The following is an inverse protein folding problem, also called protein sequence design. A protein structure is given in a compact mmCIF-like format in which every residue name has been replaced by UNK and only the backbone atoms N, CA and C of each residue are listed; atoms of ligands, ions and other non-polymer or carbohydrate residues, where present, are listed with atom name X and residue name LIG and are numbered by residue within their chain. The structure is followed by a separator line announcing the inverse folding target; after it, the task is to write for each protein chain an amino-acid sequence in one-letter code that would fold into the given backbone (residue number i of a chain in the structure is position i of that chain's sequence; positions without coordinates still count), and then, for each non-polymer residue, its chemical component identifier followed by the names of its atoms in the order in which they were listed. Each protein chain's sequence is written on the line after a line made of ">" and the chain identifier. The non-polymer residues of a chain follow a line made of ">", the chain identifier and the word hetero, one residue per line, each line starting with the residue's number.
data_IF_252545930272
#
_entry.id   IF_252545930272
#
_cell.length_a   1.000
_cell.length_b   1.000
_cell.length_c   1.000
_cell.angle_alpha   90.00
_cell.angle_beta   90.00
_cell.angle_gamma   90.00
#
_symmetry.space_group_name_H-M   'P 1'
#
loop_
_entity.id
_entity.type
_entity.pdbx_description
1 polymer ?
#
# COMPACT_ATOMS: atom_id res chain seq x y z
N UNK A 1 33.98 6.76 -13.00
CA UNK A 1 34.10 5.10 -12.56
C UNK A 1 32.64 4.27 -12.32
N UNK A 2 32.22 4.71 -11.50
CA UNK A 2 30.78 4.51 -11.08
C UNK A 2 29.45 4.78 -12.14
N UNK A 3 29.59 5.62 -12.57
CA UNK A 3 28.81 6.08 -14.03
C UNK A 3 28.76 5.63 -14.63
N UNK A 4 29.58 4.80 -15.55
CA UNK A 4 30.12 3.75 -16.20
C UNK A 4 30.16 2.28 -16.08
N UNK A 5 29.78 1.91 -15.05
CA UNK A 5 29.43 0.45 -15.06
C UNK A 5 27.90 -0.16 -15.56
N UNK A 6 27.80 -1.14 -16.26
CA UNK A 6 26.54 -1.45 -17.55
C UNK A 6 25.29 -1.60 -16.07
N UNK A 7 25.80 -2.32 -15.34
CA UNK A 7 24.91 -2.11 -14.19
C UNK A 7 24.14 -0.95 -13.78
N UNK A 8 24.35 0.48 -14.04
CA UNK A 8 23.60 1.38 -13.85
C UNK A 8 23.23 2.02 -15.17
N UNK A 9 23.07 1.13 -16.12
CA UNK A 9 22.74 1.89 -17.54
C UNK A 9 21.62 0.70 -18.20
N UNK A 10 21.35 -0.47 -17.51
CA UNK A 10 20.30 -1.24 -18.28
C UNK A 10 19.26 -1.72 -16.98
N UNK A 11 17.99 -0.92 -17.18
CA UNK A 11 16.98 -0.38 -16.33
C UNK A 11 15.59 -1.35 -16.40
N UNK A 12 15.90 -2.32 -17.49
CA UNK A 12 15.24 -3.17 -18.12
C UNK A 12 14.54 -4.41 -17.00
N UNK A 13 15.70 -5.05 -16.44
CA UNK A 13 15.57 -6.19 -15.33
C UNK A 13 14.99 -5.29 -14.25
N UNK A 14 15.05 -4.20 -13.43
CA UNK A 14 14.78 -3.23 -12.73
C UNK A 14 13.19 -2.98 -12.54
N UNK A 15 12.76 -2.91 -13.71
CA UNK A 15 11.34 -2.86 -13.97
C UNK A 15 10.64 -4.22 -14.27
N UNK A 16 11.05 -5.11 -14.61
CA UNK A 16 10.64 -6.34 -14.90
C UNK A 16 10.08 -6.98 -12.95
N UNK A 17 11.17 -6.81 -12.53
CA UNK A 17 11.46 -6.79 -10.67
C UNK A 17 10.13 -5.99 -10.10
N UNK A 18 10.15 -4.51 -10.36
CA UNK A 18 9.00 -3.66 -9.94
C UNK A 18 7.43 -4.15 -10.17
N UNK A 19 7.17 -5.03 -11.38
CA UNK A 19 6.42 -5.48 -11.99
C UNK A 19 5.69 -6.68 -11.22
N UNK A 20 6.74 -7.23 -11.71
CA UNK A 20 6.22 -8.70 -10.47
C UNK A 20 6.22 -8.77 -9.05
N UNK A 21 6.83 -7.81 -8.15
CA UNK A 21 7.00 -7.66 -6.89
C UNK A 21 5.45 -6.42 -6.75
N UNK A 22 5.23 -5.68 -7.43
CA UNK A 22 3.89 -5.09 -7.63
C UNK A 22 2.52 -6.39 -7.68
N UNK A 23 2.73 -6.91 -8.34
CA UNK A 23 1.65 -7.83 -8.80
C UNK A 23 1.69 -8.95 -7.44
N UNK A 24 2.91 -8.99 -7.27
CA UNK A 24 2.80 -10.31 -5.62
C UNK A 24 2.12 -9.09 -4.63
N UNK A 25 2.25 -7.98 -4.67
CA UNK A 25 1.71 -7.32 -3.88
C UNK A 25 -0.10 -7.06 -3.90
N UNK A 26 -0.10 -7.15 -4.66
CA UNK A 26 -2.03 -7.07 -5.35
C UNK A 26 -2.62 -8.73 -4.18
N UNK A 27 -1.63 -9.57 -4.96
CA UNK A 27 -2.38 -10.87 -3.91
C UNK A 27 -2.46 -10.75 -2.05
N UNK A 28 -0.93 -10.21 -1.86
CA UNK A 28 -0.55 -9.23 -0.34
C UNK A 28 -2.11 -8.68 0.23
N UNK A 29 -2.19 -7.67 -1.11
CA UNK A 29 -3.19 -6.22 -0.62
C UNK A 29 -5.12 -7.52 -0.51
N UNK A 30 -4.77 -8.20 -1.25
CA UNK A 30 -6.24 -9.06 -1.58
C UNK A 30 -6.29 -9.73 -0.40
N UNK A 31 -5.20 -10.57 0.26
CA UNK A 31 -5.12 -11.43 1.62
C UNK A 31 -5.85 -10.27 2.50
N UNK A 32 -5.16 -9.16 2.73
CA UNK A 32 -5.24 -8.30 3.99
C UNK A 32 -6.86 -7.89 4.12
N UNK A 33 -7.06 -7.53 2.65
CA UNK A 33 -9.03 -6.93 2.84
C UNK A 33 -9.45 -8.21 3.20
N UNK A 34 -9.24 -9.71 2.77
CA UNK A 34 -10.40 -10.81 3.24
C UNK A 34 -9.78 -10.91 4.86
N UNK A 35 -8.88 -11.40 5.12
CA UNK A 35 -8.50 -11.47 6.80
C UNK A 35 -9.03 -10.17 7.66
N UNK A 36 -9.02 -8.95 7.07
CA UNK A 36 -9.90 -7.91 8.09
C UNK A 36 -10.76 -7.72 7.62
N UNK A 37 -11.86 -7.78 6.72
CA UNK A 37 -13.13 -8.45 6.74
C UNK A 37 -13.68 -9.31 7.37
N UNK A 38 -13.01 -10.98 7.35
CA UNK A 38 -13.39 -12.39 7.95
C UNK A 38 -13.14 -11.64 9.35
N UNK A 39 -12.37 -10.75 9.89
CA UNK A 39 -12.21 -10.85 11.57
C UNK A 39 -13.07 -9.57 11.67
N UNK A 40 -13.18 -8.45 11.37
CA UNK A 40 -14.44 -7.55 11.59
C UNK A 40 -16.00 -8.47 11.72
N UNK A 41 -16.25 -9.40 10.74
CA UNK A 41 -17.46 -10.03 10.63
C UNK A 41 -17.55 -11.08 11.91
N UNK A 42 -16.31 -11.73 12.25
CA UNK A 42 -16.37 -12.60 13.52
C UNK A 42 -16.46 -12.63 14.72
N UNK A 43 -15.25 -11.42 14.68
CA UNK A 43 -15.00 -10.93 16.41
C UNK A 43 -14.89 -9.98 17.21
N UNK A 44 -15.84 -9.13 16.07
CA UNK A 44 -16.10 -8.11 16.19
C UNK A 44 -14.74 -7.02 17.29
N UNK A 45 -13.84 -6.13 15.97
CA UNK A 45 -12.34 -5.96 15.54
C UNK A 45 -12.40 -4.98 17.08
N UNK A 46 -12.18 -4.85 18.08
CA UNK A 46 -11.77 -3.72 18.82
C UNK A 46 -10.66 -2.70 18.39
N UNK A 47 -10.47 -1.27 18.32
CA UNK A 47 -9.70 -0.42 18.18
C UNK A 47 -8.64 -0.62 19.08
N UNK A 48 -7.08 -0.84 18.28
CA UNK A 48 -6.54 -0.39 19.24
C UNK A 48 -5.32 0.57 18.57
N UNK A 49 -4.34 0.75 19.23
CA UNK A 49 -3.28 1.38 18.31
C UNK A 49 -2.76 1.13 17.46
N UNK A 50 -2.21 -0.49 17.09
CA UNK A 50 -2.15 -1.40 16.15
C UNK A 50 -2.43 -1.25 15.15
N UNK A 51 -3.80 -0.59 14.78
CA UNK A 51 -4.35 -0.07 13.54
C UNK A 51 -3.78 0.56 12.93
N UNK A 52 -2.84 1.08 13.12
CA UNK A 52 -1.75 2.46 12.60
C UNK A 52 -0.57 1.11 11.91
N UNK A 53 -0.58 0.78 12.03
CA UNK A 53 0.53 -0.59 11.01
C UNK A 53 -0.39 -1.12 9.86
N UNK A 54 -1.19 -0.75 9.90
CA UNK A 54 -2.16 -1.06 8.48
C UNK A 54 -1.30 -0.08 7.44
N UNK A 55 -1.39 1.20 8.11
CA UNK A 55 -1.05 2.62 6.91
C UNK A 55 0.40 2.19 6.32
N UNK A 56 1.52 2.31 7.07
CA UNK A 56 2.59 2.30 6.61
C UNK A 56 2.85 0.86 5.18
N UNK A 57 2.45 0.02 5.40
CA UNK A 57 2.64 -0.86 4.18
C UNK A 57 1.31 -0.73 3.37
N UNK A 58 0.70 -0.04 3.45
CA UNK A 58 -0.44 0.10 2.59
C UNK A 58 0.18 1.71 1.69
N UNK A 59 0.33 2.57 2.30
CA UNK A 59 0.94 3.68 1.61
C UNK A 59 2.45 3.56 0.42
N UNK A 60 3.16 2.50 1.14
CA UNK A 60 4.38 2.01 0.55
C UNK A 60 4.33 1.23 -0.95
N UNK A 61 2.60 0.59 -0.75
CA UNK A 61 2.12 0.02 -2.11
C UNK A 61 1.34 1.19 -2.68
N UNK A 62 0.37 1.85 -2.18
CA UNK A 62 0.70 2.85 -3.57
C UNK A 62 1.44 3.93 -3.75
N UNK A 63 2.75 3.93 -3.19
CA UNK A 63 4.01 4.92 -4.34
C UNK A 63 4.46 3.68 -5.21
N UNK A 64 4.40 2.36 -4.33
CA UNK A 64 4.68 1.28 -5.48
C UNK A 64 4.20 1.18 -7.02
N UNK A 65 2.75 1.35 -6.39
CA UNK A 65 1.54 1.47 -7.50
C UNK A 65 1.57 2.70 -8.82
N UNK A 66 1.98 3.88 -8.24
CA UNK A 66 1.86 4.89 -9.03
C UNK A 66 3.37 4.61 -9.44
N UNK A 67 4.29 4.59 -9.27
CA UNK A 67 5.61 4.43 -10.09
C UNK A 67 5.56 3.14 -11.25
N UNK A 68 5.28 2.19 -10.63
CA UNK A 68 5.33 1.08 -11.35
C UNK A 68 4.34 1.49 -12.51
N UNK A 69 3.49 2.13 -12.52
CA UNK A 69 2.51 2.76 -13.49
C UNK A 69 2.99 4.07 -14.48
N UNK A 70 3.52 4.60 -13.79
CA UNK A 70 4.30 5.89 -14.59
C UNK A 70 5.44 5.39 -14.99
N UNK A 71 6.19 4.41 -14.68
CA UNK A 71 7.63 4.10 -15.30
C UNK A 71 7.18 3.36 -16.38
N UNK A 72 6.15 2.54 -16.21
CA UNK A 72 6.01 1.70 -17.60
C UNK A 72 5.19 1.97 -18.45
N UNK A 73 4.28 2.87 -18.20
CA UNK A 73 3.56 4.20 -19.14
C UNK A 73 1.89 3.35 -18.91
N UNK A 74 1.47 2.81 -18.12
CA UNK A 74 0.22 1.63 -17.85
C UNK A 74 -0.65 2.66 -17.03
N UNK A 75 -1.28 3.27 -17.93
CA UNK A 75 -2.20 4.20 -16.57
C UNK A 75 -3.25 3.56 -16.02
N UNK A 76 -3.61 2.44 -16.30
CA UNK A 76 -4.68 1.66 -15.50
C UNK A 76 -4.24 1.28 -14.43
N UNK A 77 -2.54 1.11 -13.76
CA UNK A 77 -2.03 0.86 -12.34
C UNK A 77 -1.87 2.43 -11.68
N UNK A 78 -1.89 3.18 -12.51
CA UNK A 78 -1.90 4.29 -12.17
C UNK A 78 -3.42 4.94 -11.54
N UNK A 79 -3.95 4.99 -12.29
CA UNK A 79 -5.28 5.12 -11.78
C UNK A 79 -5.55 4.25 -10.50
N UNK A 80 -5.15 2.57 -10.60
CA UNK A 80 -5.58 2.28 -9.51
C UNK A 80 -4.95 2.91 -8.14
N UNK A 81 -3.42 2.73 -8.81
CA UNK A 81 -2.87 3.83 -7.09
C UNK A 81 -3.54 4.95 -6.80
N UNK A 82 -4.20 5.17 -7.62
CA UNK A 82 -4.81 7.00 -7.18
C UNK A 82 -6.15 6.31 -5.69
N UNK A 83 -6.87 5.52 -6.61
CA UNK A 83 -7.89 4.73 -6.15
C UNK A 83 -7.52 4.46 -4.57
N UNK A 84 -6.38 3.43 -4.38
CA UNK A 84 -6.04 3.23 -3.13
C UNK A 84 -5.19 4.31 -2.46
N UNK A 85 -5.27 5.61 -2.87
CA UNK A 85 -4.46 6.53 -2.15
C UNK A 85 -5.86 7.02 -1.35
N UNK A 86 -6.51 7.54 -1.86
CA UNK A 86 -7.91 8.10 -1.21
C UNK A 86 -8.26 6.99 -0.45
N UNK A 87 -8.10 5.60 -0.66
CA UNK A 87 -8.42 4.83 0.51
C UNK A 87 -7.40 5.00 1.90
N UNK A 88 -6.34 5.08 1.22
CA UNK A 88 -5.43 5.21 2.27
C UNK A 88 -5.42 6.41 3.29
N UNK A 89 -6.21 7.96 2.72
CA UNK A 89 -6.62 8.91 3.42
C UNK A 89 -7.85 8.53 4.48
N UNK A 90 -8.99 7.86 4.18
CA UNK A 90 -9.62 7.42 4.85
C UNK A 90 -9.37 6.35 5.99
N UNK A 91 -8.21 5.26 5.71
CA UNK A 91 -8.16 4.89 6.70
C UNK A 91 -7.07 5.57 7.96
N UNK A 92 -6.35 6.24 7.04
CA UNK A 92 -5.92 7.66 7.87
C UNK A 92 -6.91 8.40 9.14
N UNK A 93 -7.87 8.85 8.68
CA UNK A 93 -9.00 9.44 9.02
C UNK A 93 -9.67 8.60 9.88
N UNK A 94 -9.81 7.54 9.95
CA UNK A 94 -10.33 6.67 10.37
C UNK A 94 -10.13 6.10 11.57
N UNK A 95 -8.30 5.31 11.61
CA UNK A 95 -7.68 5.54 12.82
C UNK A 95 -7.49 6.40 13.22
N UNK A 96 -7.23 7.61 13.09
CA UNK A 96 -6.58 9.04 13.38
C UNK A 96 -8.05 9.44 14.55
N UNK A 97 -9.12 9.42 14.42
CA UNK A 97 -10.40 9.85 14.72
C UNK A 97 -10.71 8.58 16.37
N UNK A 98 -10.50 7.34 15.34
CA UNK A 98 -10.39 6.63 16.89
C UNK A 98 -9.26 7.00 18.02
N UNK A 99 -8.06 6.95 17.22
CA UNK A 99 -6.80 7.33 18.64
C UNK A 99 -7.49 8.24 19.07
N UNK A 100 -7.99 9.66 18.29
CA UNK A 100 -8.55 11.07 20.08
C UNK A 100 -9.78 10.49 20.39
N UNK A 101 -10.26 9.57 20.01
CA UNK A 101 -11.49 9.29 20.67
C UNK A 101 -11.14 8.03 21.78
N UNK A 102 -9.97 7.49 21.99
CA UNK A 102 -9.36 6.73 22.66
C UNK A 102 -8.63 7.57 23.68
N UNK A 103 -7.93 8.24 23.67
CA UNK A 103 -7.27 9.36 24.37
C UNK A 103 -7.82 9.94 25.28
N UNK A 104 -9.18 10.59 24.62
CA UNK A 104 -10.36 11.51 25.36
C UNK A 104 -10.65 10.78 26.48
N UNK A 105 -11.67 9.93 25.92
CA UNK A 105 -12.77 9.20 26.03
C UNK A 105 -12.76 7.57 27.37
N UNK A 106 -11.37 6.77 27.02
CA UNK A 106 -10.57 6.13 27.76
C UNK A 106 -9.39 6.80 28.63
#
# INVERSE_FOLDING_TARGET
>A
LVKSSEFITVKEPFFAFGLILWGFGVWWLAMAVIMTLHYIRKLTLPYSLAWWAFIFPFGAYVSATHNVGTVLDIGAIDHFGFGLYWLLLVMWLVTGVKTMKHMLFE
#
